data_IF_373726972830
#
_entry.id   IF_373726972830
#
_cell.length_a   1.000
_cell.length_b   1.000
_cell.length_c   1.000
_cell.angle_alpha   90.00
_cell.angle_beta   90.00
_cell.angle_gamma   90.00
#
_symmetry.space_group_name_H-M   'P 1'
#
loop_
_entity.id
_entity.type
_entity.pdbx_description
1 polymer ?
#
# COMPACT_ATOMS: atom_id res chain seq x y z
N UNK A 1 0.36 0.18 -14.81
CA UNK A 1 -0.26 -1.22 -14.20
C UNK A 1 -0.74 -1.01 -12.85
N UNK A 2 -1.88 -1.34 -12.48
CA UNK A 2 -2.30 -1.46 -10.81
C UNK A 2 -1.06 -2.29 -10.21
N UNK A 3 -0.91 -1.96 -9.25
CA UNK A 3 0.08 -2.90 -8.33
C UNK A 3 -0.56 -2.64 -6.99
N UNK A 4 -1.13 -1.91 -6.41
CA UNK A 4 -1.70 -1.94 -5.10
C UNK A 4 -3.43 -1.17 -4.96
N UNK A 5 -3.92 -1.88 -4.21
CA UNK A 5 -5.03 -1.31 -4.04
C UNK A 5 -5.45 -0.62 -2.24
N UNK A 6 -5.88 -0.29 -2.24
CA UNK A 6 -6.54 1.03 -0.96
C UNK A 6 -8.16 0.28 -0.56
N UNK A 7 -7.75 0.29 0.85
CA UNK A 7 -9.43 0.50 1.28
C UNK A 7 -9.64 1.75 1.74
N UNK A 8 -11.10 1.90 1.29
CA UNK A 8 -11.99 3.11 1.69
C UNK A 8 -13.30 3.08 2.90
N UNK A 9 -12.84 3.64 3.56
CA UNK A 9 -14.71 3.68 4.40
C UNK A 9 -14.96 5.09 4.15
N UNK A 10 -16.56 5.11 3.37
CA UNK A 10 -16.70 6.23 3.47
C UNK A 10 -18.44 6.79 4.21
N UNK A 11 -19.00 7.75 4.35
CA UNK A 11 -20.03 8.05 5.11
C UNK A 11 -20.57 9.22 4.62
N UNK A 12 -21.69 9.49 4.44
CA UNK A 12 -22.39 11.19 4.30
C UNK A 12 -22.30 11.75 5.44
N UNK A 13 -22.62 11.34 6.65
CA UNK A 13 -22.46 11.94 7.84
C UNK A 13 -22.22 10.93 8.77
N UNK A 14 -20.86 11.48 9.62
CA UNK A 14 -20.66 10.92 10.84
C UNK A 14 -21.87 10.94 12.17
N UNK A 15 -22.67 9.79 12.30
CA UNK A 15 -23.44 9.84 13.74
C UNK A 15 -22.93 10.52 15.02
N UNK A 16 -23.38 10.54 16.39
CA UNK A 16 -22.98 10.74 17.38
C UNK A 16 -22.34 9.31 17.70
N UNK A 17 -21.21 9.37 18.07
CA UNK A 17 -19.91 8.14 18.58
C UNK A 17 -19.51 9.10 20.14
N UNK A 18 -18.99 7.79 20.86
CA UNK A 18 -18.90 8.17 22.42
C UNK A 18 -16.94 7.97 21.55
N UNK A 19 -16.79 8.82 22.65
CA UNK A 19 -15.04 9.29 22.44
C UNK A 19 -14.76 7.54 23.53
N UNK A 20 -13.28 7.29 22.86
CA UNK A 20 -12.67 6.12 23.41
C UNK A 20 -11.52 6.61 24.37
N UNK A 21 -11.59 5.86 25.49
CA UNK A 21 -9.88 6.21 26.30
C UNK A 21 -8.74 5.38 25.87
N UNK A 22 -7.79 6.66 26.13
CA UNK A 22 -6.81 6.13 25.59
C UNK A 22 -6.53 7.02 24.46
N UNK A 23 -6.85 7.32 23.76
CA UNK A 23 -7.04 8.09 22.14
C UNK A 23 -6.36 9.64 22.60
N UNK A 24 -5.35 10.49 22.03
CA UNK A 24 -4.92 11.60 22.54
C UNK A 24 -4.02 12.07 21.37
N UNK A 25 -4.54 13.47 20.99
CA UNK A 25 -3.61 14.53 20.05
C UNK A 25 -2.52 13.99 20.10
N UNK A 26 -1.55 13.60 19.15
CA UNK A 26 0.25 13.81 19.22
C UNK A 26 0.35 15.29 18.50
N UNK A 27 1.23 15.72 19.12
CA UNK A 27 1.91 16.50 18.47
C UNK A 27 2.74 16.61 17.56
N UNK A 28 3.51 17.88 16.76
CA UNK A 28 4.31 18.17 15.94
C UNK A 28 5.63 17.51 16.42
N UNK A 29 6.17 18.12 17.85
CA UNK A 29 7.40 17.86 18.32
C UNK A 29 7.66 16.44 19.07
N UNK A 30 6.33 15.48 18.39
CA UNK A 30 5.87 13.98 19.26
C UNK A 30 5.85 12.97 18.53
N UNK A 31 5.79 13.16 17.11
CA UNK A 31 5.66 12.73 15.92
C UNK A 31 7.02 11.15 15.74
N UNK A 32 7.78 11.44 16.42
CA UNK A 32 8.47 10.68 16.15
C UNK A 32 8.47 9.48 16.86
N UNK A 33 8.05 9.32 18.00
CA UNK A 33 7.55 8.59 19.13
C UNK A 33 6.23 7.29 17.92
N UNK A 34 5.82 8.06 16.71
CA UNK A 34 5.09 7.29 16.22
C UNK A 34 5.80 6.19 15.04
N UNK A 35 7.07 6.61 14.62
CA UNK A 35 8.23 6.20 13.58
C UNK A 35 8.45 4.34 13.70
N UNK A 36 7.76 3.95 15.12
CA UNK A 36 8.22 2.34 15.22
C UNK A 36 6.77 1.82 15.37
N UNK A 37 5.91 2.35 14.70
CA UNK A 37 4.49 1.85 14.78
C UNK A 37 4.77 1.96 13.37
N UNK A 38 5.21 2.95 12.54
CA UNK A 38 4.89 3.01 11.41
C UNK A 38 5.96 2.06 10.64
N UNK A 39 7.15 2.11 11.21
CA UNK A 39 8.11 0.97 10.67
C UNK A 39 7.48 -0.71 11.03
N UNK A 40 6.90 -0.85 11.92
CA UNK A 40 6.35 -2.00 12.04
C UNK A 40 5.22 -2.06 10.99
N UNK A 41 4.23 -1.58 10.64
CA UNK A 41 3.71 -1.48 10.02
C UNK A 41 3.68 -2.28 8.51
N UNK A 42 4.97 -1.40 8.02
CA UNK A 42 5.08 -1.53 6.84
C UNK A 42 5.96 -2.64 6.67
N UNK A 43 6.20 -3.39 7.56
CA UNK A 43 7.22 -4.78 7.30
C UNK A 43 6.56 -6.00 7.20
N UNK A 44 4.75 -5.53 6.91
CA UNK A 44 3.77 -6.43 7.20
C UNK A 44 3.38 -6.44 5.52
N UNK A 45 3.75 -5.53 4.32
CA UNK A 45 3.49 -5.20 3.20
C UNK A 45 4.12 -5.16 2.21
N UNK A 46 3.73 -6.07 0.95
CA UNK A 46 5.08 -5.50 -0.30
C UNK A 46 4.62 -4.59 -0.79
N UNK A 47 5.33 -3.51 -1.29
CA UNK A 47 5.19 -2.48 -2.09
C UNK A 47 4.54 -0.88 -1.45
N UNK A 48 5.04 -0.94 -0.10
CA UNK A 48 4.96 -0.03 0.61
C UNK A 48 6.12 0.97 0.24
N UNK A 49 5.95 1.96 0.56
CA UNK A 49 7.29 3.31 0.59
C UNK A 49 8.01 2.87 2.02
N UNK A 50 9.02 2.67 2.14
CA UNK A 50 10.03 2.36 3.56
C UNK A 50 10.35 4.04 3.30
N UNK A 51 9.60 4.08 4.42
CA UNK A 51 10.60 5.57 4.90
C UNK A 51 11.78 5.73 5.74
N UNK A 52 13.03 6.23 5.85
CA UNK A 52 13.81 6.41 7.02
C UNK A 52 12.73 7.29 7.84
N UNK A 53 13.43 7.82 9.12
CA UNK A 53 13.38 8.53 10.65
C UNK A 53 12.85 9.67 9.88
N UNK A 54 14.10 10.35 9.08
CA UNK A 54 14.10 11.68 8.65
C UNK A 54 12.83 12.07 7.28
N UNK A 55 12.90 11.06 6.58
CA UNK A 55 11.31 11.38 5.29
C UNK A 55 10.02 11.19 6.09
N UNK A 56 10.37 10.28 7.65
CA UNK A 56 8.62 10.26 7.78
C UNK A 56 8.33 11.38 8.55
N UNK A 57 9.66 12.06 9.24
CA UNK A 57 9.08 13.51 10.00
C UNK A 57 9.17 14.29 8.60
N UNK A 58 9.78 14.49 7.96
CA UNK A 58 9.49 15.58 6.91
C UNK A 58 8.17 15.22 6.59
N UNK A 59 7.66 14.09 6.29
CA UNK A 59 5.77 13.94 5.73
C UNK A 59 5.08 14.45 6.86
N UNK A 60 5.21 14.17 7.89
CA UNK A 60 4.57 14.46 8.90
C UNK A 60 4.45 15.85 8.96
N UNK A 61 5.69 16.57 9.18
CA UNK A 61 5.87 17.68 9.26
C UNK A 61 4.59 18.71 7.79
N UNK A 62 4.79 18.01 6.54
CA UNK A 62 4.33 18.69 5.33
C UNK A 62 2.84 18.09 5.98
N UNK A 63 2.48 17.01 6.46
CA UNK A 63 0.47 17.09 7.07
C UNK A 63 0.23 18.41 7.91
N UNK A 64 1.12 18.54 8.96
CA UNK A 64 1.00 19.26 9.54
C UNK A 64 0.77 20.85 8.95
N UNK A 65 2.21 21.41 8.09
CA UNK A 65 2.03 22.32 7.53
C UNK A 65 0.91 23.00 6.65
N UNK A 66 0.33 21.92 6.26
CA UNK A 66 -1.40 22.05 5.57
C UNK A 66 -2.58 21.18 6.04
N UNK A 67 -2.53 21.99 7.39
CA UNK A 67 -3.33 21.98 8.04
C UNK A 67 -3.99 20.71 9.01
N UNK A 68 -3.10 19.53 8.44
CA UNK A 68 -3.46 18.19 8.86
C UNK A 68 -3.09 17.90 10.53
N UNK A 69 -3.64 17.29 11.49
CA UNK A 69 -3.76 16.87 12.54
C UNK A 69 -3.16 15.54 12.56
N UNK A 70 -2.86 14.77 13.96
CA UNK A 70 -2.68 13.54 14.38
C UNK A 70 -3.17 12.98 15.77
N UNK A 71 -4.09 12.21 15.28
CA UNK A 71 -4.21 11.35 16.94
C UNK A 71 -3.56 9.93 16.75
N UNK A 72 -3.55 9.10 17.77
CA UNK A 72 -2.76 8.25 18.48
C UNK A 72 -3.54 7.62 19.43
N UNK A 73 -3.14 6.52 19.66
CA UNK A 73 -3.59 4.96 20.84
C UNK A 73 -2.00 4.90 21.42
N UNK A 74 -2.02 4.66 22.46
CA UNK A 74 -0.92 3.97 23.43
C UNK A 74 -0.83 4.44 25.00
N UNK A 75 -0.05 3.44 25.71
CA UNK A 75 0.11 4.39 27.16
C UNK A 75 1.66 4.51 27.06
N UNK A 76 2.75 3.63 26.50
CA UNK A 76 3.95 3.59 26.78
C UNK A 76 4.69 3.70 25.12
N UNK A 77 3.79 2.98 24.20
CA UNK A 77 4.27 3.27 23.01
C UNK A 77 3.12 4.29 21.76
N UNK A 78 3.04 4.52 21.17
CA UNK A 78 2.29 4.65 20.03
C UNK A 78 1.52 3.31 19.50
N UNK A 79 1.04 2.61 19.51
CA UNK A 79 0.27 1.52 19.14
C UNK A 79 -0.56 1.89 17.50
N UNK A 80 -1.09 2.64 17.26
CA UNK A 80 -2.05 3.21 15.87
C UNK A 80 -1.97 4.68 16.14
N UNK A 81 -2.02 5.25 15.07
CA UNK A 81 -2.32 6.82 14.74
C UNK A 81 -2.52 7.12 13.31
N UNK A 82 -3.34 7.96 13.54
CA UNK A 82 -4.22 8.82 11.90
C UNK A 82 -3.85 10.20 11.84
N UNK A 83 -2.76 10.61 10.29
CA UNK A 83 -3.29 11.23 10.06
C UNK A 83 -4.53 12.31 9.13
N UNK A 84 -4.83 12.95 9.37
CA UNK A 84 -6.69 13.67 8.70
C UNK A 84 -6.44 14.72 8.50
N UNK A 85 -7.19 15.42 7.93
CA UNK A 85 -7.88 17.03 7.91
C UNK A 85 -8.88 16.76 8.18
N UNK A 86 -9.51 18.05 8.80
CA UNK A 86 -10.96 18.24 8.66
C UNK A 86 -11.50 19.52 8.05
N UNK A 87 -12.74 19.75 7.87
CA UNK A 87 -13.16 20.90 7.17
C UNK A 87 -14.39 21.37 8.26
N UNK A 88 -15.15 22.12 7.72
CA UNK A 88 -16.54 22.42 8.24
C UNK A 88 -17.41 21.60 7.48
N UNK A 89 -17.16 20.57 6.71
CA UNK A 89 -18.26 19.72 6.24
C UNK A 89 -17.65 18.12 6.16
N UNK A 90 -16.21 18.03 6.34
CA UNK A 90 -15.46 16.40 5.46
C UNK A 90 -14.20 16.61 6.36
N UNK A 91 -14.49 15.22 7.20
CA UNK A 91 -13.36 14.34 7.41
C UNK A 91 -12.65 13.85 6.72
N UNK A 92 -11.15 14.00 6.51
CA UNK A 92 -10.40 12.66 5.61
C UNK A 92 -9.20 12.21 5.78
N UNK A 93 -9.16 11.34 6.93
CA UNK A 93 -8.14 10.45 7.04
C UNK A 93 -7.26 9.85 5.92
N UNK A 94 -6.23 10.54 5.83
CA UNK A 94 -4.92 10.40 5.00
C UNK A 94 -4.33 9.43 5.11
N UNK A 95 -3.60 9.51 6.28
CA UNK A 95 -2.50 7.56 6.84
C UNK A 95 -2.83 7.22 8.04
N UNK A 96 -3.37 5.92 8.29
CA UNK A 96 -3.67 5.32 9.04
C UNK A 96 -3.20 3.70 9.37
N UNK A 97 -2.96 3.98 10.49
CA UNK A 97 -1.01 3.38 10.85
C UNK A 97 -1.47 2.38 12.21
N UNK A 98 -1.35 1.03 12.43
CA UNK A 98 -1.73 0.18 13.35
C UNK A 98 -2.48 -0.99 12.77
N UNK A 99 -2.61 -1.81 14.40
CA UNK A 99 -3.33 -3.09 14.21
C UNK A 99 -4.95 -2.40 14.19
N UNK A 100 -5.88 -3.24 13.45
CA UNK A 100 -6.83 -2.77 13.27
C UNK A 100 -7.79 -2.61 14.70
N UNK A 101 -7.89 -3.29 15.79
CA UNK A 101 -8.38 -3.17 16.59
C UNK A 101 -7.80 -1.83 17.50
N UNK A 102 -6.58 -1.35 17.36
CA UNK A 102 -6.19 -0.28 18.28
C UNK A 102 -6.29 1.19 16.99
N UNK A 103 -6.24 0.58 15.89
CA UNK A 103 -6.70 1.71 14.66
C UNK A 103 -7.76 2.15 14.68
N UNK A 104 -9.08 1.02 15.07
CA UNK A 104 -10.75 1.29 15.60
C UNK A 104 -10.60 2.35 16.32
N UNK A 105 -9.84 1.99 17.20
CA UNK A 105 -10.41 2.97 18.86
C UNK A 105 -9.99 4.20 18.12
N UNK A 106 -8.94 4.71 17.36
CA UNK A 106 -8.13 6.15 17.26
C UNK A 106 -9.22 6.53 16.11
N UNK A 107 -9.63 5.41 15.34
CA UNK A 107 -10.33 6.41 14.30
C UNK A 107 -12.16 7.20 15.13
N UNK A 108 -12.62 6.01 16.20
CA UNK A 108 -13.58 6.19 17.21
C UNK A 108 -13.71 7.36 17.84
N UNK A 109 -12.10 7.50 18.65
CA UNK A 109 -11.65 9.11 19.04
C UNK A 109 -11.82 9.93 18.54
N UNK A 110 -11.52 9.82 16.96
CA UNK A 110 -11.32 11.61 15.74
C UNK A 110 -12.79 11.61 15.57
N UNK A 111 -13.90 10.23 15.33
CA UNK A 111 -15.16 10.43 14.77
C UNK A 111 -15.93 11.53 16.06
N UNK A 112 -15.38 10.29 17.48
CA UNK A 112 -16.39 11.48 18.58
C UNK A 112 -16.04 13.11 18.69
N UNK A 113 -15.40 13.73 17.81
CA UNK A 113 -15.39 14.92 17.76
C UNK A 113 -15.44 15.88 16.13
N UNK A 114 -16.09 14.65 15.60
CA UNK A 114 -16.45 15.22 14.11
C UNK A 114 -18.07 14.57 13.65
N UNK A 115 -18.91 14.49 14.19
CA UNK A 115 -20.50 14.60 14.11
C UNK A 115 -20.46 15.27 13.33
N UNK A 116 -21.53 14.75 12.26
CA UNK A 116 -21.89 15.63 11.14
C UNK A 116 -21.25 15.42 10.00
N UNK A 117 -20.18 15.83 10.09
CA UNK A 117 -19.48 15.61 8.59
C UNK A 117 -19.66 14.46 7.77
N UNK A 118 -19.36 14.56 6.39
CA UNK A 118 -18.90 12.85 5.75
C UNK A 118 -17.62 13.01 5.92
N UNK A 119 -17.41 11.40 5.27
CA UNK A 119 -16.44 11.22 6.04
C UNK A 119 -15.10 10.03 4.79
N UNK A 120 -14.08 10.07 4.90
CA UNK A 120 -13.33 9.40 3.92
C UNK A 120 -11.94 9.20 4.82
N UNK A 121 -11.67 7.64 4.77
CA UNK A 121 -10.94 7.12 5.54
C UNK A 121 -9.65 6.36 4.95
N UNK A 122 -8.89 6.41 4.69
CA UNK A 122 -7.71 4.86 3.91
C UNK A 122 -7.10 4.18 4.66
N UNK A 123 -7.60 3.10 4.34
CA UNK A 123 -6.76 1.79 5.46
C UNK A 123 -5.94 1.09 3.97
N UNK A 124 -5.37 -0.40 4.96
CA UNK A 124 -4.94 -1.43 4.02
C UNK A 124 -6.01 -1.82 3.32
N UNK A 125 -5.93 -2.60 2.10
CA UNK A 125 -6.86 -3.08 1.55
C UNK A 125 -7.24 -4.76 2.47
N UNK A 126 -6.61 -5.26 3.53
CA UNK A 126 -6.85 -6.69 4.26
C UNK A 126 -7.04 -6.02 5.82
N UNK A 127 -7.38 -4.28 6.15
CA UNK A 127 -8.29 -4.07 7.46
C UNK A 127 -9.69 -4.60 7.30
N UNK A 128 -9.76 -5.19 8.67
CA UNK A 128 -11.36 -5.45 8.66
C UNK A 128 -12.06 -4.61 9.55
N UNK A 129 -11.95 -3.50 9.77
CA UNK A 129 -12.53 -2.37 10.38
C UNK A 129 -13.45 -1.98 9.68
N UNK A 130 -14.83 -2.11 10.37
CA UNK A 130 -16.05 -1.79 9.79
C UNK A 130 -16.94 -0.29 10.80
N UNK A 131 -17.72 0.38 10.30
CA UNK A 131 -18.56 0.95 10.97
C UNK A 131 -20.49 1.09 10.43
N UNK A 132 -21.08 0.73 11.07
CA UNK A 132 -22.75 0.44 10.76
C UNK A 132 -22.99 1.62 10.05
N UNK A 133 -22.20 2.86 10.06
CA UNK A 133 -22.61 3.91 9.40
C UNK A 133 -21.88 4.57 7.81
N UNK A 134 -20.52 3.37 7.94
CA UNK A 134 -19.91 3.62 6.50
C UNK A 134 -19.80 2.57 6.01
N UNK A 135 -19.56 3.11 4.46
CA UNK A 135 -19.62 1.98 3.06
C UNK A 135 -17.96 1.50 3.19
N UNK A 136 -17.74 0.34 3.01
CA UNK A 136 -16.48 0.07 2.37
C UNK A 136 -16.25 -0.63 1.40
N UNK A 137 -14.97 -0.05 0.77
CA UNK A 137 -15.06 -0.30 -0.71
C UNK A 137 -13.47 -0.42 -1.32
N UNK A 138 -12.63 -1.18 -1.65
CA UNK A 138 -11.63 -1.76 -2.29
C UNK A 138 -11.15 -0.75 -3.55
N UNK A 139 -10.93 0.02 -4.00
CA UNK A 139 -9.72 0.54 -4.87
C UNK A 139 -8.53 0.35 -5.46
N UNK A 140 -8.42 0.19 -6.48
CA UNK A 140 -7.06 0.20 -7.22
C UNK A 140 -6.22 1.31 -7.47
N UNK A 141 -5.70 1.77 -6.60
CA UNK A 141 -4.56 3.55 -6.35
C UNK A 141 -3.61 3.15 -6.76
N UNK A 142 -2.55 2.13 -6.91
CA UNK A 142 -1.06 2.53 -6.92
C UNK A 142 -0.85 1.81 -8.44
N UNK A 143 -0.59 2.55 -9.44
CA UNK A 143 0.31 2.04 -10.41
C UNK A 143 1.49 2.54 -10.49
N UNK A 144 2.24 1.37 -11.25
CA UNK A 144 3.73 1.64 -11.28
C UNK A 144 4.11 1.28 -12.86
N UNK A 145 4.75 1.85 -13.50
CA UNK A 145 5.52 1.40 -15.51
C UNK A 145 6.64 0.84 -15.04
N UNK A 146 7.27 -0.12 -15.68
CA UNK A 146 8.53 -0.96 -15.77
C UNK A 146 9.28 0.07 -17.01
N UNK A 147 10.60 0.48 -16.29
CA UNK A 147 11.60 1.69 -16.85
C UNK A 147 12.73 0.81 -17.30
N UNK A 148 12.80 -0.43 -16.73
CA UNK A 148 14.12 -1.33 -16.99
C UNK A 148 13.88 -2.72 -16.18
N UNK A 149 13.53 -3.73 -17.04
CA UNK A 149 13.50 -4.94 -16.47
C UNK A 149 14.59 -5.61 -15.89
N UNK A 150 15.63 -5.69 -16.79
CA UNK A 150 17.21 -5.95 -16.15
C UNK A 150 17.64 -5.77 -15.01
N UNK A 151 17.36 -4.03 -14.74
CA UNK A 151 17.74 -3.74 -13.56
C UNK A 151 16.87 -4.27 -12.38
N UNK A 152 15.55 -4.50 -12.74
CA UNK A 152 14.35 -4.78 -11.43
C UNK A 152 14.49 -6.61 -11.08
N UNK A 153 15.17 -7.32 -12.17
CA UNK A 153 15.19 -8.78 -12.14
C UNK A 153 16.83 -9.02 -11.25
N UNK A 154 17.65 -8.16 -11.57
CA UNK A 154 18.76 -8.02 -10.79
C UNK A 154 18.82 -7.49 -8.80
N UNK A 155 17.92 -6.87 -8.90
CA UNK A 155 17.63 -6.35 -7.38
C UNK A 155 16.51 -6.98 -6.61
N UNK A 156 15.86 -8.22 -7.61
CA UNK A 156 15.06 -9.08 -7.00
C UNK A 156 16.00 -10.35 -6.60
N UNK A 157 17.07 -10.76 -6.86
CA UNK A 157 17.95 -11.74 -6.29
C UNK A 157 17.22 -13.20 -6.65
N UNK A 158 16.35 -13.08 -7.73
CA UNK A 158 15.39 -14.16 -8.32
C UNK A 158 16.51 -15.37 -8.83
N UNK A 159 15.68 -16.62 -8.37
CA UNK A 159 16.61 -18.21 -8.97
C UNK A 159 15.92 -18.86 -9.54
N UNK A 160 16.54 -19.56 -10.68
CA UNK A 160 15.63 -20.30 -11.58
C UNK A 160 16.37 -20.75 -12.54
N UNK A 161 16.46 -21.46 -13.61
CA UNK A 161 16.82 -22.07 -15.03
C UNK A 161 16.11 -21.13 -16.10
N UNK A 162 14.53 -21.41 -15.63
CA UNK A 162 13.68 -20.97 -16.50
C UNK A 162 13.74 -19.77 -17.72
N UNK A 163 13.71 -19.80 -18.56
CA UNK A 163 14.01 -18.15 -19.89
C UNK A 163 12.61 -18.39 -20.08
N UNK A 164 12.12 -16.91 -19.73
CA UNK A 164 10.93 -16.21 -20.50
C UNK A 164 11.02 -14.85 -21.11
N UNK A 165 9.93 -15.00 -22.08
CA UNK A 165 9.87 -14.01 -23.01
C UNK A 165 9.18 -12.79 -22.57
N UNK A 166 9.38 -11.41 -22.87
CA UNK A 166 8.72 -10.26 -22.36
C UNK A 166 8.24 -9.38 -23.63
N UNK A 167 7.01 -8.97 -23.71
CA UNK A 167 6.62 -7.85 -24.65
C UNK A 167 6.46 -6.77 -24.15
N UNK A 168 7.09 -5.53 -24.18
CA UNK A 168 6.76 -4.34 -23.57
C UNK A 168 6.31 -3.03 -25.08
N UNK A 169 5.22 -2.77 -25.07
CA UNK A 169 4.68 -1.62 -26.47
C UNK A 169 5.02 -0.53 -26.23
N UNK A 170 5.82 0.01 -24.57
CA UNK A 170 6.01 1.56 -24.29
C UNK A 170 7.66 1.11 -24.24
N UNK A 171 8.13 0.44 -23.81
CA UNK A 171 9.95 0.37 -23.49
C UNK A 171 10.27 -0.83 -24.31
N UNK A 172 10.73 -0.38 -25.42
CA UNK A 172 11.58 -1.34 -26.58
C UNK A 172 12.96 -2.70 -25.65
N UNK A 173 13.59 -1.83 -24.95
CA UNK A 173 14.37 -2.07 -24.28
C UNK A 173 14.18 -3.33 -23.12
N UNK A 174 12.91 -3.44 -22.92
CA UNK A 174 12.09 -4.77 -21.90
C UNK A 174 12.17 -5.36 -23.01
N UNK A 175 11.85 -5.73 -24.38
CA UNK A 175 11.66 -6.93 -25.58
C UNK A 175 12.49 -7.31 -25.45
N UNK A 176 12.41 -9.13 -25.25
CA UNK A 176 13.55 -10.03 -25.10
C UNK A 176 12.99 -11.33 -24.66
N UNK A 177 14.11 -12.33 -24.30
CA UNK A 177 14.24 -13.53 -23.61
C UNK A 177 15.00 -13.34 -22.57
N UNK A 178 15.24 -13.25 -21.28
CA UNK A 178 15.32 -13.23 -20.00
C UNK A 178 15.49 -14.57 -19.00
N UNK A 179 16.46 -14.81 -18.58
CA UNK A 179 16.49 -15.35 -17.03
C UNK A 179 15.69 -15.01 -15.85
N UNK A 180 15.72 -15.35 -15.39
CA UNK A 180 15.42 -14.53 -13.95
C UNK A 180 16.40 -14.21 -12.96
N UNK A 181 17.72 -14.15 -13.85
CA UNK A 181 18.94 -13.32 -12.83
C UNK A 181 18.78 -11.95 -13.98
N UNK A 182 17.96 -11.67 -14.91
CA UNK A 182 17.91 -10.62 -15.50
C UNK A 182 18.81 -10.27 -16.45
N UNK A 183 20.01 -11.59 -17.09
CA UNK A 183 20.36 -12.06 -18.34
C UNK A 183 19.58 -12.31 -19.14
N UNK A 184 19.94 -11.18 -20.09
CA UNK A 184 19.09 -11.67 -21.97
C UNK A 184 19.60 -12.86 -22.39
N UNK A 185 18.49 -14.11 -23.00
CA UNK A 185 19.06 -14.98 -23.56
C UNK A 185 18.84 -15.55 -24.77
N UNK A 186 19.18 -16.52 -25.51
CA UNK A 186 18.82 -17.47 -26.85
C UNK A 186 17.86 -18.02 -26.25
N UNK A 187 18.26 -18.68 -25.31
CA UNK A 187 17.20 -20.11 -24.72
C UNK A 187 15.57 -19.93 -25.36
N UNK A 188 14.93 -21.34 -25.38
CA UNK A 188 13.75 -21.33 -26.00
C UNK A 188 12.96 -20.82 -24.59
N UNK A 189 11.92 -19.53 -24.61
CA UNK A 189 11.46 -19.55 -23.79
C UNK A 189 10.19 -20.73 -23.07
N UNK A 190 10.23 -20.82 -21.74
CA UNK A 190 9.14 -21.53 -21.18
C UNK A 190 7.70 -20.94 -21.80
N UNK A 191 7.34 -19.16 -21.45
CA UNK A 191 6.84 -18.48 -21.66
C UNK A 191 6.76 -17.11 -22.07
N UNK A 192 5.73 -16.30 -22.68
CA UNK A 192 5.81 -14.92 -22.85
C UNK A 192 4.69 -14.41 -21.79
N UNK A 193 4.97 -13.33 -21.58
CA UNK A 193 4.07 -12.52 -20.83
C UNK A 193 4.23 -10.70 -21.31
N UNK A 194 2.91 -10.11 -21.22
CA UNK A 194 3.06 -8.71 -21.20
C UNK A 194 3.84 -8.28 -19.79
N UNK A 195 4.93 -6.72 -20.12
CA UNK A 195 5.87 -6.61 -19.33
C UNK A 195 5.06 -6.04 -18.02
N UNK A 196 3.51 -5.14 -18.18
CA UNK A 196 2.95 -4.78 -17.43
C UNK A 196 2.63 -5.30 -16.18
N UNK A 197 2.23 -7.26 -16.86
CA UNK A 197 1.62 -8.21 -16.47
C UNK A 197 2.84 -9.21 -15.30
N UNK A 198 4.44 -9.09 -15.71
CA UNK A 198 5.28 -9.21 -15.04
C UNK A 198 5.32 -8.49 -13.97
N UNK A 199 5.56 -7.38 -14.22
CA UNK A 199 5.44 -6.24 -13.03
C UNK A 199 4.55 -6.59 -12.09
N UNK A 200 3.54 -6.86 -12.53
CA UNK A 200 2.36 -7.00 -11.13
C UNK A 200 2.78 -8.30 -10.13
N UNK A 201 3.60 -8.92 -11.09
CA UNK A 201 4.03 -10.57 -9.98
C UNK A 201 4.97 -10.76 -9.34
N UNK A 202 6.09 -9.34 -10.12
CA UNK A 202 7.24 -9.15 -9.25
C UNK A 202 7.07 -8.07 -8.44
N UNK A 203 6.29 -7.28 -7.96
CA UNK A 203 6.13 -6.03 -7.19
C UNK A 203 5.01 -7.36 -5.80
N UNK A 204 4.71 -8.48 -5.85
CA UNK A 204 3.89 -9.24 -5.32
C UNK A 204 2.77 -9.21 -5.31
N UNK A 205 1.91 -8.06 -5.90
CA UNK A 205 0.44 -7.69 -6.57
C UNK A 205 -0.54 -8.85 -6.38
N UNK A 206 -0.03 -9.56 -7.92
CA UNK A 206 -0.59 -11.31 -7.67
C UNK A 206 0.85 -12.18 -8.15
N UNK A 207 0.17 -13.40 -8.39
CA UNK A 207 0.64 -14.46 -8.66
C UNK A 207 0.93 -14.66 -10.03
N UNK A 208 2.05 -15.66 -10.52
CA UNK A 208 1.69 -15.93 -11.47
C UNK A 208 0.75 -16.35 -12.17
N UNK A 209 0.30 -17.78 -11.20
CA UNK A 209 -0.81 -18.34 -11.87
C UNK A 209 -1.93 -17.59 -12.63
N UNK A 210 -2.24 -16.76 -11.51
CA UNK A 210 -4.06 -15.58 -11.58
C UNK A 210 -3.59 -14.82 -13.09
N UNK A 211 -1.96 -15.11 -13.50
CA UNK A 211 -1.75 -14.27 -15.06
C UNK A 211 -2.31 -15.32 -16.43
N UNK A 212 -1.98 -16.34 -15.83
CA UNK A 212 -2.09 -17.37 -17.20
C UNK A 212 -3.01 -17.36 -18.35
N UNK A 213 -4.15 -16.39 -18.11
CA UNK A 213 -4.93 -15.97 -19.12
C UNK A 213 -4.26 -15.10 -20.07
N UNK A 214 -3.29 -14.53 -19.79
CA UNK A 214 -2.39 -13.51 -20.45
C UNK A 214 -0.78 -13.74 -20.38
N UNK A 215 -0.65 -14.88 -20.60
CA UNK A 215 0.65 -16.20 -20.59
C UNK A 215 0.29 -16.71 -21.85
N UNK A 216 1.47 -16.68 -22.88
CA UNK A 216 1.77 -17.78 -24.09
C UNK A 216 2.14 -18.67 -23.46
N UNK A 217 2.37 -19.96 -23.16
CA UNK A 217 3.00 -20.82 -22.55
C UNK A 217 3.69 -21.92 -23.28
N UNK A 218 4.44 -22.09 -23.58
CA UNK A 218 5.51 -22.56 -24.52
C UNK A 218 5.66 -23.90 -23.93
N UNK A 219 6.43 -24.30 -22.50
CA UNK A 219 6.38 -25.07 -22.05
C UNK A 219 6.10 -25.12 -20.69
N UNK A 220 5.17 -26.09 -20.01
CA UNK A 220 4.05 -26.64 -18.74
C UNK A 220 5.34 -26.37 -17.92
N UNK A 221 6.09 -27.54 -17.61
CA UNK A 221 6.98 -27.52 -16.49
C UNK A 221 8.12 -26.28 -16.81
N UNK A 222 8.55 -25.43 -17.49
CA UNK A 222 9.40 -24.09 -17.33
C UNK A 222 8.39 -23.59 -16.52
N UNK A 223 7.07 -23.19 -17.24
CA UNK A 223 6.29 -22.14 -16.34
C UNK A 223 5.81 -22.57 -14.94
N UNK A 224 5.98 -23.29 -14.22
CA UNK A 224 6.10 -23.74 -13.18
C UNK A 224 7.10 -23.61 -12.21
N UNK A 225 8.38 -23.80 -12.73
CA UNK A 225 9.40 -23.70 -11.98
C UNK A 225 9.61 -22.14 -11.72
#
# INVERSE_FOLDING_TARGET
>A
YPVADACYLTAEKIPEVKAVEGVYPLQPDEYVKAFDCYTDFVKKYSGIIYRTEEDFLRKCADYNADGGKCMAYGKDAVEAYVFYYQTETELICVEAVGEDDTLQKVLTGIFAECEGLSLSVKLAPESQITFDFAQKEVKQKGVMGLTDLQVLLKALELHGEAAFAVEDHVVSENNGCFLLSGEKTEKTPAFSIPAGRLLQVLVGYTDLESQRPYVHIYDEAGFQE
#
